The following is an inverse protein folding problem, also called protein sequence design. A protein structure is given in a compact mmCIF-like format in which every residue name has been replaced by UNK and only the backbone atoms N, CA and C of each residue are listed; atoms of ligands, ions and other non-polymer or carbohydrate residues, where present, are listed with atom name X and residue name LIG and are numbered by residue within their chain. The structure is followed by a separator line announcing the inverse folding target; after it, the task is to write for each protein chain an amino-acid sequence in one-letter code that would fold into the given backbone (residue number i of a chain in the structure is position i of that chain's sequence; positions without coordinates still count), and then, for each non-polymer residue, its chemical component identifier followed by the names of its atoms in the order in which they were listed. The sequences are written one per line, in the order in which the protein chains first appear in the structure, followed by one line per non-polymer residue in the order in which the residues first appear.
data_IF_823746755317
#
_entry.id   IF_823746755317
#
_cell.length_a   1.000
_cell.length_b   1.000
_cell.length_c   1.000
_cell.angle_alpha   90.00
_cell.angle_beta   90.00
_cell.angle_gamma   90.00
#
_symmetry.space_group_name_H-M   'P 1'
#
loop_
_entity.id
_entity.type
_entity.pdbx_description
1 polymer ?
#
# COMPACT_ATOMS: atom_id res chain seq x y z
N UNK A 1 12.78 13.87 -24.63
CA UNK A 1 11.99 14.20 -24.22
C UNK A 1 10.01 14.27 -24.33
N UNK A 2 9.69 13.24 -23.86
CA UNK A 2 7.95 13.30 -24.05
C UNK A 2 7.02 14.88 -23.87
N UNK A 3 6.71 15.49 -24.80
CA UNK A 3 5.83 16.34 -24.54
C UNK A 3 4.99 16.09 -23.54
N UNK A 4 4.49 16.86 -22.53
CA UNK A 4 3.54 16.88 -21.67
C UNK A 4 2.23 16.95 -22.46
N UNK A 5 1.21 16.38 -22.11
CA UNK A 5 0.33 16.40 -22.82
C UNK A 5 -0.75 17.15 -22.81
N UNK A 6 -1.55 18.21 -23.68
CA UNK A 6 -2.12 19.18 -23.49
C UNK A 6 -3.32 19.83 -22.31
N UNK A 7 -3.74 18.51 -21.84
CA UNK A 7 -4.59 18.08 -21.03
C UNK A 7 -3.77 18.93 -19.62
N UNK A 8 -2.81 18.31 -19.71
CA UNK A 8 -1.60 18.66 -18.28
C UNK A 8 -1.98 20.18 -17.93
N UNK A 9 -1.41 21.14 -18.59
CA UNK A 9 -1.28 22.14 -18.61
C UNK A 9 -2.54 23.28 -18.22
N UNK A 10 -3.82 22.28 -18.99
CA UNK A 10 -5.02 22.98 -18.58
C UNK A 10 -4.95 23.06 -16.90
N UNK A 11 -4.89 22.27 -17.09
CA UNK A 11 -5.11 20.69 -15.76
C UNK A 11 -3.89 21.63 -13.92
N UNK A 12 -2.78 22.03 -14.45
CA UNK A 12 -2.04 22.76 -13.78
C UNK A 12 -2.41 24.56 -13.54
N UNK A 13 -3.05 24.81 -14.73
CA UNK A 13 -3.39 26.28 -14.42
C UNK A 13 -4.89 26.18 -13.68
N UNK A 14 -5.84 25.19 -13.66
CA UNK A 14 -6.70 25.02 -12.93
C UNK A 14 -6.48 25.02 -11.12
N UNK A 15 -5.66 24.20 -11.45
CA UNK A 15 -4.96 23.84 -9.81
C UNK A 15 -4.22 24.60 -9.18
N UNK A 16 -3.54 25.95 -9.82
CA UNK A 16 -2.99 26.82 -9.45
C UNK A 16 -4.03 28.12 -8.74
N UNK A 17 -4.97 28.08 -9.62
CA UNK A 17 -6.04 29.29 -9.58
C UNK A 17 -6.48 28.73 -8.35
N UNK A 18 -7.24 27.38 -8.15
CA UNK A 18 -7.82 26.67 -7.21
C UNK A 18 -7.56 27.24 -5.76
N UNK A 19 -5.76 26.57 -5.51
CA UNK A 19 -5.21 27.18 -4.89
C UNK A 19 -4.91 28.08 -4.15
N UNK A 20 -4.61 29.50 -5.07
CA UNK A 20 -4.91 30.66 -5.30
C UNK A 20 -6.32 31.21 -4.22
N UNK A 21 -7.49 30.67 -4.55
CA UNK A 21 -8.58 31.13 -4.45
C UNK A 21 -8.92 30.28 -3.00
N UNK A 22 -8.26 29.00 -2.44
CA UNK A 22 -8.41 28.69 -1.05
C UNK A 22 -7.78 28.97 -0.35
N UNK A 23 -6.14 29.22 -0.15
CA UNK A 23 -5.78 30.00 0.56
C UNK A 23 -5.90 31.37 1.16
N UNK A 24 -6.54 32.15 0.09
CA UNK A 24 -6.82 32.96 -0.01
C UNK A 24 -8.63 33.12 0.88
N UNK A 25 -9.34 32.27 0.53
CA UNK A 25 -10.31 31.90 1.76
C UNK A 25 -9.95 31.07 3.38
N UNK A 26 -8.94 31.25 3.50
CA UNK A 26 -8.75 30.65 4.70
C UNK A 26 -8.45 29.52 4.82
N UNK A 27 -7.83 28.47 3.51
CA UNK A 27 -7.20 27.04 3.74
C UNK A 27 -6.03 27.30 4.00
N UNK A 28 -5.59 26.04 4.81
CA UNK A 28 -4.13 25.57 5.23
C UNK A 28 -3.26 24.64 5.14
N UNK A 29 -2.49 24.15 4.84
CA UNK A 29 -1.85 22.88 4.13
C UNK A 29 -2.14 22.12 5.26
N UNK A 30 -2.35 21.09 5.07
CA UNK A 30 -1.99 19.51 6.22
C UNK A 30 -0.87 18.74 5.44
N UNK A 31 -0.54 17.88 6.68
CA UNK A 31 0.02 16.23 6.14
C UNK A 31 -0.58 15.55 6.40
N UNK A 32 -0.73 14.43 5.61
CA UNK A 32 -0.97 13.14 6.35
C UNK A 32 0.23 12.17 6.14
N UNK A 33 0.58 11.38 7.02
CA UNK A 33 2.12 10.41 6.87
C UNK A 33 1.53 9.51 6.63
N UNK A 34 2.31 8.65 5.65
CA UNK A 34 2.30 7.44 5.17
C UNK A 34 3.52 6.58 5.70
N UNK A 35 3.23 5.29 5.94
CA UNK A 35 4.51 4.66 6.23
C UNK A 35 5.38 4.44 5.28
N UNK A 36 6.64 5.16 5.82
CA UNK A 36 7.63 4.88 4.81
C UNK A 36 8.53 3.54 4.69
N UNK A 37 9.82 2.79 4.23
CA UNK A 37 10.70 2.65 3.97
C UNK A 37 11.84 2.40 3.46
N UNK A 38 12.71 1.65 4.28
CA UNK A 38 14.20 1.70 3.40
C UNK A 38 15.15 0.64 3.92
N UNK A 39 16.55 0.67 3.02
CA UNK A 39 17.34 -0.25 4.01
C UNK A 39 18.45 0.98 5.03
N UNK A 40 19.34 0.47 5.00
CA UNK A 40 20.58 1.21 5.64
C UNK A 40 21.01 2.46 4.88
N UNK A 41 20.90 1.90 3.23
CA UNK A 41 21.49 3.02 2.54
C UNK A 41 20.34 4.05 1.93
N UNK A 42 19.16 3.83 2.23
CA UNK A 42 18.46 4.71 1.54
C UNK A 42 17.06 4.58 2.41
N UNK A 43 16.17 5.46 2.86
CA UNK A 43 15.05 5.31 3.43
C UNK A 43 14.18 6.09 2.63
N UNK A 44 12.54 5.70 1.98
CA UNK A 44 12.00 6.77 0.99
C UNK A 44 10.62 6.68 1.96
N UNK A 45 10.42 8.08 2.13
CA UNK A 45 9.49 8.97 2.99
C UNK A 45 8.68 9.08 2.27
N UNK A 46 7.08 8.50 2.90
CA UNK A 46 5.98 8.62 2.35
C UNK A 46 4.92 9.57 3.07
N UNK A 47 4.35 10.57 1.94
CA UNK A 47 3.15 11.37 2.60
C UNK A 47 2.02 12.19 1.49
N UNK A 48 1.30 12.87 2.08
CA UNK A 48 0.71 13.93 1.36
C UNK A 48 0.51 15.04 1.95
N UNK A 49 0.52 16.09 1.34
CA UNK A 49 -0.13 17.66 1.51
C UNK A 49 -1.24 17.46 0.71
N UNK A 50 -2.94 18.49 1.64
CA UNK A 50 -3.74 18.86 1.45
C UNK A 50 -4.19 20.01 1.69
N UNK A 51 -4.73 20.44 1.25
CA UNK A 51 -5.76 22.01 1.36
C UNK A 51 -7.42 21.81 2.46
N UNK A 52 -6.64 22.05 3.95
CA UNK A 52 -8.16 21.82 4.66
C UNK A 52 -8.14 23.41 5.08
N UNK A 53 -9.79 23.29 5.37
CA UNK A 53 -10.25 24.45 6.28
C UNK A 53 -9.86 24.30 7.65
N UNK A 54 -9.80 25.56 7.97
CA UNK A 54 -9.14 25.76 9.58
C UNK A 54 -9.88 25.03 10.98
N UNK A 55 -11.37 25.24 10.44
CA UNK A 55 -12.55 24.49 11.26
C UNK A 55 -12.36 22.90 11.20
N UNK A 56 -12.01 22.24 10.33
CA UNK A 56 -11.85 20.53 10.19
C UNK A 56 -10.38 20.57 10.81
N UNK A 57 -9.67 20.81 11.63
CA UNK A 57 -8.74 20.45 12.26
C UNK A 57 -9.11 19.86 13.87
N UNK A 58 -8.19 18.37 13.80
CA UNK A 58 -7.72 17.74 15.17
C UNK A 58 -6.88 18.60 15.41
N UNK A 59 -6.36 18.34 16.23
CA UNK A 59 -5.08 18.66 17.13
C UNK A 59 -3.74 18.00 16.63
N UNK A 60 -2.63 18.42 16.21
CA UNK A 60 -1.80 17.30 15.36
C UNK A 60 -1.79 16.91 14.59
N UNK A 61 -0.71 16.62 13.73
CA UNK A 61 -0.54 16.31 12.68
C UNK A 61 -1.30 15.22 12.13
N UNK A 62 -2.02 14.36 10.95
CA UNK A 62 -2.58 12.83 10.83
C UNK A 62 -1.39 11.73 10.50
N UNK A 63 -1.31 11.26 11.48
CA UNK A 63 -0.69 9.90 11.35
C UNK A 63 -1.92 8.79 10.45
N UNK A 64 -1.28 8.21 9.37
CA UNK A 64 -2.23 7.05 8.33
C UNK A 64 -1.53 6.28 8.10
N UNK A 65 0.08 5.79 9.04
CA UNK A 65 0.50 5.14 9.14
C UNK A 65 1.29 4.07 10.12
N UNK A 66 1.89 2.88 9.89
CA UNK A 66 1.89 1.76 11.41
C UNK A 66 2.30 2.39 12.35
N UNK A 67 2.71 3.73 12.85
CA UNK A 67 2.99 4.52 14.05
C UNK A 67 1.66 4.94 14.74
N UNK A 68 0.57 4.95 13.55
CA UNK A 68 -0.75 5.79 14.13
C UNK A 68 -1.41 5.43 15.11
N UNK A 69 -1.95 6.22 16.11
CA UNK A 69 -2.74 5.31 18.12
C UNK A 69 -4.19 5.05 17.15
N UNK A 70 -4.83 4.55 17.79
CA UNK A 70 -6.15 4.21 17.59
C UNK A 70 -7.47 5.35 17.38
N UNK A 71 -7.02 6.40 18.52
CA UNK A 71 -7.61 7.50 18.29
C UNK A 71 -7.15 8.23 16.91
N UNK A 72 -5.68 8.91 16.74
CA UNK A 72 -5.49 9.32 15.27
C UNK A 72 -6.43 8.42 14.03
N UNK A 73 -6.37 7.68 13.97
CA UNK A 73 -6.70 6.53 12.87
C UNK A 73 -8.67 6.74 13.15
N UNK A 74 -8.88 7.29 14.07
CA UNK A 74 -10.10 7.32 14.24
C UNK A 74 -11.00 8.83 13.89
N UNK A 75 -9.85 9.54 14.22
CA UNK A 75 -10.22 10.97 13.94
C UNK A 75 -10.07 11.45 12.48
N UNK A 76 -8.75 10.34 11.98
CA UNK A 76 -8.69 10.71 10.83
C UNK A 76 -9.64 10.28 9.46
N UNK A 77 -10.47 9.19 10.02
CA UNK A 77 -11.92 8.89 9.67
C UNK A 77 -12.85 9.52 9.38
N UNK A 78 -13.09 9.76 10.67
CA UNK A 78 -14.87 10.79 11.06
C UNK A 78 -14.66 11.73 10.73
N UNK A 79 -13.27 12.78 10.66
CA UNK A 79 -13.27 14.06 9.48
C UNK A 79 -13.21 13.72 8.13
N UNK A 80 -13.02 12.47 7.64
CA UNK A 80 -13.90 12.09 6.05
C UNK A 80 -14.94 11.26 5.97
N UNK A 81 -15.74 11.87 6.87
CA UNK A 81 -17.27 11.25 6.78
C UNK A 81 -18.04 12.43 5.46
N UNK A 82 -18.85 11.68 4.57
CA UNK A 82 -19.54 12.42 4.20
C UNK A 82 -18.88 12.56 2.94
N UNK A 83 -19.13 13.15 1.52
CA UNK A 83 -18.85 13.58 0.01
C UNK A 83 -17.77 14.34 0.37
N UNK A 84 -17.57 14.92 1.36
CA UNK A 84 -16.39 15.83 1.97
C UNK A 84 -15.11 15.54 1.63
N UNK A 85 -14.67 14.15 1.94
CA UNK A 85 -13.37 13.35 2.02
C UNK A 85 -13.32 13.41 0.71
N UNK A 86 -13.89 13.58 -0.24
CA UNK A 86 -13.65 13.24 -1.73
C UNK A 86 -13.40 15.10 -2.23
N UNK A 87 -13.23 15.65 -2.07
CA UNK A 87 -12.97 17.39 -2.29
C UNK A 87 -11.74 17.87 -1.28
N UNK A 88 -10.78 16.77 -0.95
CA UNK A 88 -9.80 16.87 -0.88
C UNK A 88 -8.67 17.52 -2.34
N UNK A 89 -8.46 19.45 -1.69
CA UNK A 89 -8.18 20.20 -2.76
C UNK A 89 -6.85 19.38 -2.70
N UNK A 90 -5.74 19.17 -3.33
CA UNK A 90 -4.48 18.50 -3.27
C UNK A 90 -3.23 20.03 -3.26
N UNK A 91 -2.14 19.96 -2.24
CA UNK A 91 -1.31 21.24 -2.19
C UNK A 91 -0.32 21.14 -3.21
N UNK A 92 -0.56 21.75 -4.40
CA UNK A 92 0.53 21.21 -4.97
C UNK A 92 2.03 22.11 -5.05
N UNK A 93 2.92 21.48 -5.74
CA UNK A 93 4.04 22.14 -5.00
C UNK A 93 4.64 22.90 -4.49
N UNK A 94 4.30 22.46 -3.02
CA UNK A 94 4.12 22.98 -1.59
C UNK A 94 5.57 22.50 -1.06
N UNK A 95 6.39 23.64 -0.68
CA UNK A 95 7.27 22.92 -0.03
C UNK A 95 7.31 22.37 0.99
N UNK A 96 8.28 20.85 1.03
CA UNK A 96 8.10 20.36 2.68
C UNK A 96 9.90 20.13 2.87
N UNK A 97 9.98 20.05 4.41
CA UNK A 97 11.14 19.72 4.84
C UNK A 97 10.87 18.27 5.78
N UNK A 98 11.41 17.21 5.77
CA UNK A 98 11.92 16.10 5.93
C UNK A 98 13.27 15.77 6.97
N UNK A 99 13.34 15.64 7.96
CA UNK A 99 14.17 15.12 8.84
C UNK A 99 14.49 13.97 8.72
N UNK A 100 15.30 12.67 9.19
CA UNK A 100 15.19 11.53 9.23
C UNK A 100 16.58 11.11 9.57
N UNK A 101 16.63 10.33 10.46
CA UNK A 101 17.98 10.51 11.34
C UNK A 101 18.86 11.58 11.66
N UNK A 102 19.77 11.71 10.90
CA UNK A 102 20.80 12.98 10.85
C UNK A 102 20.80 13.75 9.79
N UNK A 103 19.65 13.30 8.85
CA UNK A 103 19.57 14.25 7.46
C UNK A 103 18.15 15.03 7.53
N UNK A 104 18.55 16.31 6.67
CA UNK A 104 17.23 17.00 6.46
C UNK A 104 17.44 17.38 4.78
N UNK A 105 16.74 17.12 4.35
CA UNK A 105 16.18 17.19 2.96
C UNK A 105 15.11 18.17 2.46
N UNK A 106 15.37 18.89 1.95
CA UNK A 106 14.29 19.68 1.40
C UNK A 106 13.46 19.33 -0.12
N UNK A 107 12.22 19.07 -0.12
CA UNK A 107 11.50 18.66 -1.35
C UNK A 107 10.45 19.31 -1.63
N UNK A 108 9.57 19.30 -2.27
CA UNK A 108 8.33 19.72 -2.67
C UNK A 108 6.96 18.65 -3.55
N UNK A 109 6.50 18.99 -3.14
CA UNK A 109 4.92 18.02 -3.57
C UNK A 109 4.77 17.84 -4.67
N UNK A 110 4.36 16.87 -5.66
CA UNK A 110 3.52 17.06 -6.50
C UNK A 110 2.91 17.20 -7.25
N UNK A 111 1.56 17.31 -8.15
CA UNK A 111 1.03 17.88 -8.75
C UNK A 111 -0.85 17.27 -8.04
N UNK A 112 -0.57 16.09 -7.19
CA UNK A 112 -1.49 15.38 -6.58
C UNK A 112 -1.38 15.77 -4.92
N UNK A 113 -0.24 16.02 -4.29
CA UNK A 113 0.32 16.69 -2.91
C UNK A 113 1.00 15.47 -2.79
N UNK A 114 1.19 14.60 -3.28
CA UNK A 114 2.08 13.63 -2.33
C UNK A 114 3.74 13.77 -2.55
N UNK A 115 4.46 13.38 -1.38
CA UNK A 115 5.32 13.14 -0.40
C UNK A 115 5.92 11.92 -1.06
N UNK A 116 6.94 11.96 -1.91
CA UNK A 116 7.61 10.42 -2.35
C UNK A 116 9.10 10.74 -2.49
N UNK A 117 9.92 10.37 -1.46
CA UNK A 117 11.30 10.91 -1.17
C UNK A 117 12.22 9.90 -0.99
N UNK A 118 13.36 10.06 -1.53
CA UNK A 118 14.44 8.97 -1.03
C UNK A 118 15.08 9.81 -0.16
N UNK A 119 15.37 9.86 0.73
CA UNK A 119 16.48 9.60 1.48
C UNK A 119 18.14 9.07 1.93
N UNK A 120 19.03 9.43 1.68
CA UNK A 120 20.53 8.54 1.57
C UNK A 120 21.25 9.31 2.53
N UNK A 121 22.02 7.98 3.32
CA UNK A 121 23.10 8.71 4.51
C UNK A 121 22.47 8.78 5.75
N UNK A 122 21.37 8.61 5.53
CA UNK A 122 20.12 9.09 7.38
C UNK A 122 21.04 8.69 8.36
N UNK A 123 21.82 7.49 8.31
CA UNK A 123 22.46 6.64 8.94
C UNK A 123 21.75 6.05 10.55
N UNK A 124 20.79 5.44 9.97
CA UNK A 124 19.60 4.64 10.76
C UNK A 124 20.36 3.06 10.80
N UNK A 125 20.17 2.75 11.59
CA UNK A 125 19.92 1.07 11.83
C UNK A 125 18.76 0.43 11.38
N UNK A 126 19.14 -1.13 11.16
CA UNK A 126 17.27 -1.43 10.86
C UNK A 126 16.66 -1.34 12.12
N UNK A 127 15.29 -1.37 11.97
CA UNK A 127 14.19 -1.21 13.06
C UNK A 127 13.10 -0.46 12.35
N UNK A 128 11.93 -0.13 13.34
CA UNK A 128 11.09 0.93 12.96
C UNK A 128 11.64 2.74 13.53
N UNK A 129 11.82 4.16 12.78
CA UNK A 129 11.77 4.62 13.07
C UNK A 129 10.90 5.82 12.49
N UNK A 130 10.93 7.46 13.08
CA UNK A 130 10.29 8.19 12.97
C UNK A 130 10.81 9.06 11.77
N UNK A 131 10.42 9.44 10.52
CA UNK A 131 10.79 11.06 10.13
C UNK A 131 10.16 11.82 10.65
N UNK A 132 10.14 13.56 10.58
CA UNK A 132 9.56 14.15 11.09
C UNK A 132 9.28 15.19 9.76
N UNK A 133 8.45 15.43 9.56
CA UNK A 133 7.90 16.14 8.21
C UNK A 133 7.33 17.48 8.89
N UNK A 134 7.22 18.86 8.06
CA UNK A 134 6.99 19.97 8.18
C UNK A 134 6.83 20.65 6.43
N UNK A 135 6.03 21.30 6.52
CA UNK A 135 5.60 21.91 5.44
C UNK A 135 5.17 23.55 5.94
N UNK A 136 5.27 24.23 4.72
CA UNK A 136 4.18 25.90 5.11
C UNK A 136 2.48 25.64 5.17
N UNK A 137 2.56 26.35 6.05
CA UNK A 137 0.96 26.49 7.52
C UNK A 137 0.64 25.30 7.49
N UNK A 138 1.30 23.77 7.61
CA UNK A 138 1.16 22.83 8.02
C UNK A 138 1.57 22.46 9.79
N UNK A 139 1.36 21.84 10.44
CA UNK A 139 1.52 21.61 11.82
C UNK A 139 2.57 20.79 11.59
N UNK A 140 3.90 20.31 11.96
CA UNK A 140 4.56 18.89 12.31
C UNK A 140 3.48 18.09 12.69
N UNK A 141 4.39 16.49 11.41
CA UNK A 141 3.93 15.24 11.65
C UNK A 141 4.85 14.99 11.89
N UNK A 142 4.60 13.20 11.93
CA UNK A 142 5.79 12.68 11.91
C UNK A 142 5.07 11.50 11.13
N UNK A 143 6.20 10.73 10.57
CA UNK A 143 5.89 9.14 9.06
C UNK A 143 6.60 8.54 10.25
N UNK A 144 6.11 7.15 10.01
CA UNK A 144 6.83 6.04 10.58
C UNK A 144 7.84 5.53 9.54
N UNK A 145 8.98 4.89 9.38
CA UNK A 145 9.87 4.14 8.37
C UNK A 145 10.37 3.00 8.91
N UNK A 146 10.23 2.10 8.05
CA UNK A 146 10.70 0.48 8.49
C UNK A 146 12.44 0.74 7.54
N UNK A 147 12.77 0.59 8.51
CA UNK A 147 14.78 0.29 7.61
C UNK A 147 15.04 -1.04 7.41
N UNK A 148 14.81 -2.03 6.50
CA UNK A 148 15.20 -3.16 6.49
C UNK A 148 16.85 -3.45 6.34
N UNK A 149 17.15 -4.47 7.21
CA UNK A 149 18.36 -5.15 7.57
C UNK A 149 19.18 -5.72 6.17
N UNK A 150 20.11 -5.10 5.80
CA UNK A 150 20.93 -6.00 4.90
C UNK A 150 21.37 -7.39 4.87
N UNK A 151 20.86 -8.10 5.86
CA UNK A 151 21.21 -9.63 6.41
C UNK A 151 19.60 -10.07 6.31
N UNK A 152 18.80 -9.51 6.26
CA UNK A 152 17.41 -10.00 5.79
C UNK A 152 17.21 -11.17 4.46
N UNK A 153 17.11 -12.18 4.58
CA UNK A 153 16.75 -12.85 3.56
C UNK A 153 15.49 -12.69 2.97
N UNK A 154 14.21 -13.35 4.16
CA UNK A 154 13.06 -13.26 3.48
C UNK A 154 12.43 -11.82 3.71
N UNK A 155 10.81 -12.37 3.19
CA UNK A 155 9.88 -11.14 3.39
C UNK A 155 8.77 -11.68 2.48
N UNK A 156 7.82 -10.50 3.06
CA UNK A 156 6.25 -10.99 2.65
C UNK A 156 5.96 -9.91 2.06
N UNK A 157 5.33 -10.24 0.45
CA UNK A 157 4.61 -8.58 -0.35
C UNK A 157 2.73 -9.72 -0.60
N UNK A 158 2.10 -8.41 0.28
CA UNK A 158 0.70 -9.33 0.05
C UNK A 158 0.00 -8.23 -1.06
N UNK A 159 -1.06 -8.69 -1.73
CA UNK A 159 -1.97 -7.65 -1.98
C UNK A 159 -2.88 -7.45 -0.52
N UNK A 160 -3.70 -6.52 -1.47
CA UNK A 160 -5.08 -6.14 -0.09
C UNK A 160 -6.35 -6.94 -0.77
N UNK A 161 -6.79 -5.79 -2.14
CA UNK A 161 -7.88 -6.26 -2.31
C UNK A 161 -8.13 -7.60 -2.88
N UNK A 162 -9.59 -7.90 -2.66
CA UNK A 162 -9.97 -9.60 -2.07
C UNK A 162 -8.88 -10.15 -1.52
N UNK A 163 -7.57 -10.14 -1.37
CA UNK A 163 -6.71 -10.96 -0.67
C UNK A 163 -7.21 -10.99 0.91
N UNK A 164 -7.24 -9.51 1.67
CA UNK A 164 -7.46 -9.93 3.04
C UNK A 164 -9.04 -8.66 3.39
N UNK A 165 -9.36 -8.35 2.11
CA UNK A 165 -10.47 -8.12 2.46
C UNK A 165 -11.61 -8.41 1.40
N UNK A 166 -12.75 -9.04 1.95
CA UNK A 166 -13.68 -9.98 0.75
C UNK A 166 -14.80 -8.60 0.83
N UNK A 167 -14.56 -8.06 -0.56
CA UNK A 167 -15.33 -6.35 -1.03
C UNK A 167 -16.73 -7.06 -1.86
N UNK A 168 -17.35 -7.46 -0.84
CA UNK A 168 -19.19 -7.68 -1.51
C UNK A 168 -19.52 -6.47 -2.14
N UNK A 169 -18.95 -5.86 -3.29
CA UNK A 169 -19.83 -5.12 -3.60
C UNK A 169 -20.08 -4.90 -5.35
N UNK A 170 -21.13 -5.18 -6.44
CA UNK A 170 -21.36 -5.08 -7.60
C UNK A 170 -20.71 -3.51 -8.25
N UNK A 171 -19.74 -3.68 -9.14
CA UNK A 171 -19.41 -2.51 -10.00
C UNK A 171 -20.17 -1.20 -9.92
N UNK A 172 -21.25 -1.30 -10.62
CA UNK A 172 -22.04 0.02 -10.43
C UNK A 172 -22.31 0.71 -9.27
N UNK A 173 -21.81 0.28 -7.90
CA UNK A 173 -21.87 0.67 -6.33
C UNK A 173 -20.66 1.28 -6.38
N UNK A 174 -19.37 1.08 -7.08
CA UNK A 174 -18.41 1.59 -6.98
C UNK A 174 -18.58 3.66 -6.69
N UNK A 175 -19.15 3.70 -8.03
CA UNK A 175 -19.79 5.41 -7.93
C UNK A 175 -20.54 5.24 -6.83
N UNK A 176 -21.21 4.61 -6.19
CA UNK A 176 -22.53 4.75 -5.24
C UNK A 176 -21.36 4.06 -3.67
N UNK A 177 -20.05 4.33 -3.78
CA UNK A 177 -19.74 4.10 -2.62
C UNK A 177 -20.05 4.64 -1.20
N UNK A 178 -20.92 5.96 -1.54
CA UNK A 178 -21.34 7.22 -0.76
C UNK A 178 -22.77 7.21 0.05
N UNK A 179 -23.02 5.81 -0.05
CA UNK A 179 -24.38 5.78 0.48
C UNK A 179 -24.13 3.93 1.42
N UNK A 180 -23.02 3.92 1.33
CA UNK A 180 -23.40 1.87 1.63
C UNK A 180 -22.25 2.34 3.46
N UNK A 181 -22.23 3.43 3.46
CA UNK A 181 -21.32 4.15 5.04
C UNK A 181 -22.43 3.64 6.09
N UNK A 182 -23.28 2.48 5.98
CA UNK A 182 -23.85 2.21 6.86
C UNK A 182 -24.01 0.68 6.79
N UNK A 183 -22.85 -0.37 7.10
CA UNK A 183 -22.84 -1.36 7.78
C UNK A 183 -21.43 -1.85 8.32
N UNK A 184 -20.72 -2.16 9.30
CA UNK A 184 -19.58 -2.73 8.96
C UNK A 184 -19.77 -3.64 9.08
N UNK A 185 -20.53 -4.37 8.56
CA UNK A 185 -20.98 -5.72 7.91
C UNK A 185 -20.36 -6.23 6.77
N UNK A 186 -19.79 -5.45 5.89
CA UNK A 186 -19.34 -6.38 4.47
C UNK A 186 -18.15 -5.87 3.69
N UNK A 187 -17.48 -5.99 4.94
CA UNK A 187 -15.75 -6.43 5.07
C UNK A 187 -15.65 -7.93 5.67
N UNK A 188 -15.86 -8.93 5.08
CA UNK A 188 -15.44 -10.15 5.84
C UNK A 188 -13.73 -10.30 5.85
N UNK A 189 -13.27 -10.05 6.93
CA UNK A 189 -11.96 -10.70 7.54
C UNK A 189 -11.58 -12.03 6.26
N UNK A 190 -11.02 -12.25 5.66
CA UNK A 190 -10.81 -13.37 4.70
C UNK A 190 -10.06 -14.01 6.41
N UNK A 191 -10.49 -15.97 6.75
CA UNK A 191 -10.48 -16.28 8.08
C UNK A 191 -8.78 -16.62 7.69
N UNK A 192 -8.36 -16.79 9.09
CA UNK A 192 -6.59 -17.24 9.22
C UNK A 192 -5.55 -16.50 8.76
N UNK A 193 -6.07 -15.20 7.41
CA UNK A 193 -5.11 -14.26 6.68
C UNK A 193 -3.86 -13.95 7.51
N UNK A 194 -4.10 -12.87 8.30
CA UNK A 194 -3.07 -12.25 9.58
C UNK A 194 -2.68 -13.08 10.27
N UNK A 195 -3.22 -14.37 10.82
CA UNK A 195 -2.61 -15.61 11.40
C UNK A 195 -1.22 -15.76 10.33
N UNK A 196 -1.68 -16.58 9.83
CA UNK A 196 -0.20 -17.05 8.13
C UNK A 196 0.87 -15.76 8.38
N UNK A 197 -0.25 -14.47 8.36
CA UNK A 197 0.86 -13.73 8.19
C UNK A 197 2.25 -13.52 9.14
N UNK A 198 2.05 -13.17 10.68
CA UNK A 198 2.47 -13.82 11.77
C UNK A 198 3.03 -15.04 12.29
N UNK A 199 2.55 -15.85 11.58
CA UNK A 199 3.26 -17.12 11.89
C UNK A 199 4.97 -17.14 10.65
N UNK A 200 4.76 -17.26 9.44
CA UNK A 200 5.82 -16.76 8.31
C UNK A 200 6.61 -15.53 9.05
N UNK A 201 6.06 -14.36 9.49
CA UNK A 201 7.32 -13.73 10.06
C UNK A 201 8.05 -14.20 11.36
N UNK A 202 7.30 -14.88 12.33
CA UNK A 202 7.68 -15.66 13.59
C UNK A 202 8.79 -16.13 13.67
N UNK A 203 9.46 -16.76 12.39
CA UNK A 203 10.51 -17.57 11.96
C UNK A 203 11.36 -16.41 11.41
N UNK A 204 10.97 -15.31 10.97
CA UNK A 204 11.78 -14.18 10.50
C UNK A 204 11.17 -13.08 10.96
N UNK A 205 11.67 -12.34 12.64
CA UNK A 205 10.79 -11.48 12.94
C UNK A 205 11.54 -10.07 12.05
N UNK A 206 12.40 -9.79 11.81
CA UNK A 206 12.86 -8.62 11.40
C UNK A 206 12.74 -8.34 9.54
N UNK A 207 11.82 -9.49 9.08
CA UNK A 207 11.19 -9.51 7.74
C UNK A 207 10.29 -8.28 7.26
N UNK A 208 10.42 -8.10 5.93
CA UNK A 208 9.20 -6.69 6.19
C UNK A 208 8.42 -7.63 5.26
N UNK A 209 7.19 -7.01 5.58
CA UNK A 209 5.64 -7.21 5.10
C UNK A 209 5.57 -6.15 4.37
N UNK A 210 5.39 -5.97 3.43
CA UNK A 210 4.91 -5.54 2.07
C UNK A 210 3.17 -5.67 2.08
N UNK A 211 2.25 -4.88 2.05
CA UNK A 211 0.96 -4.28 1.23
C UNK A 211 1.20 -3.45 -0.03
N UNK A 212 0.56 -4.04 -1.10
CA UNK A 212 0.16 -3.80 -2.26
C UNK A 212 -1.53 -3.45 -2.75
N UNK A 213 -1.85 -2.39 -3.42
CA UNK A 213 -3.06 -2.03 -3.65
C UNK A 213 -3.30 -1.25 -4.78
N UNK A 214 -4.17 -1.77 -5.08
CA UNK A 214 -5.04 -0.75 -6.22
C UNK A 214 -5.75 0.14 -6.01
N UNK A 215 -6.02 0.26 -4.59
CA UNK A 215 -6.80 1.71 -4.05
C UNK A 215 -6.20 2.67 -4.33
N UNK A 216 -6.92 3.77 -3.96
CA UNK A 216 -6.61 5.26 -3.59
C UNK A 216 -6.07 5.45 -2.48
N UNK A 217 -4.61 6.48 -2.16
CA UNK A 217 -3.90 7.01 -1.11
C UNK A 217 -4.89 7.68 -0.05
N UNK A 218 -6.20 8.05 -1.06
CA UNK A 218 -7.54 8.25 0.13
C UNK A 218 -7.73 7.05 0.86
N UNK A 219 -7.94 5.96 0.79
CA UNK A 219 -8.04 4.66 1.65
C UNK A 219 -6.95 4.32 3.20
N UNK A 220 -5.76 4.72 2.61
CA UNK A 220 -4.71 4.80 3.65
C UNK A 220 -5.03 4.68 4.54
N UNK A 221 -5.85 5.66 5.32
CA UNK A 221 -6.16 5.48 7.05
C UNK A 221 -7.02 4.57 7.14
N UNK A 222 -8.02 4.28 6.89
CA UNK A 222 -9.39 3.26 7.12
C UNK A 222 -8.18 1.98 6.64
N UNK A 223 -7.48 1.70 5.76
CA UNK A 223 -7.13 0.29 5.36
C UNK A 223 -5.83 0.25 6.80
N UNK A 224 -5.03 0.99 7.08
CA UNK A 224 -4.07 1.13 7.98
C UNK A 224 -4.91 0.45 9.52
N UNK A 225 -6.35 1.23 9.74
CA UNK A 225 -6.76 1.05 10.94
C UNK A 225 -7.75 -0.47 10.85
N UNK A 226 -7.89 -1.21 9.61
CA UNK A 226 -8.37 -2.65 9.14
C UNK A 226 -7.50 -3.55 9.72
N UNK A 227 -6.38 -3.01 9.21
CA UNK A 227 -5.18 -3.93 9.05
C UNK A 227 -4.49 -4.43 10.70
N UNK A 228 -4.42 -3.10 11.46
CA UNK A 228 -4.16 -3.23 12.99
C UNK A 228 -5.51 -3.84 13.97
N UNK A 229 -6.40 -3.58 13.45
CA UNK A 229 -7.58 -4.01 14.31
C UNK A 229 -7.77 -5.38 14.39
N UNK A 230 -7.44 -6.05 13.01
CA UNK A 230 -7.28 -7.16 12.85
C UNK A 230 -5.99 -8.13 13.43
N UNK A 231 -5.09 -7.62 13.38
CA UNK A 231 -4.23 -8.19 14.00
C UNK A 231 -2.77 -7.89 12.91
N UNK A 232 -3.09 -7.95 11.54
CA UNK A 232 -1.92 -7.90 10.64
C UNK A 232 -0.82 -7.50 11.22
N UNK A 233 0.31 -7.68 10.61
CA UNK A 233 1.83 -7.06 10.89
C UNK A 233 1.91 -5.63 10.16
N UNK A 234 2.25 -5.04 10.90
CA UNK A 234 2.45 -3.78 11.02
C UNK A 234 3.83 -3.68 9.21
N UNK A 235 3.12 -2.32 8.42
CA UNK A 235 3.99 -2.42 6.92
C UNK A 235 3.88 -1.34 5.78
N UNK A 236 4.38 -1.02 5.25
CA UNK A 236 4.20 -0.04 4.31
C UNK A 236 2.87 -0.49 3.78
N UNK A 237 2.01 0.68 2.94
CA UNK A 237 1.14 0.65 2.19
C UNK A 237 1.75 1.21 0.93
N UNK A 238 1.77 0.28 -0.38
CA UNK A 238 1.88 0.62 -1.88
C UNK A 238 0.98 0.63 -2.70
N UNK A 239 0.32 1.95 -2.33
CA UNK A 239 -1.24 2.14 -2.80
C UNK A 239 -0.87 2.92 -4.01
N UNK A 240 -2.02 2.98 -5.33
CA UNK A 240 -2.24 3.83 -6.60
C UNK A 240 -2.71 5.02 -6.52
N UNK A 241 -1.82 6.28 -7.37
CA UNK A 241 -2.81 6.95 -7.32
C UNK A 241 -3.64 7.41 -8.81
N UNK A 242 -4.91 7.56 -8.08
CA UNK A 242 -5.92 8.24 -8.95
C UNK A 242 -6.05 9.21 -9.26
N UNK A 243 -5.59 9.69 -10.59
CA UNK A 243 -5.33 11.29 -11.54
C UNK A 243 -4.38 10.75 -12.31
N UNK A 244 -5.18 11.98 -13.42
CA UNK A 244 -3.97 12.17 -15.01
C UNK A 244 -2.63 12.31 -14.72
N UNK A 245 -2.20 11.17 -15.13
CA UNK A 245 -0.73 11.50 -15.14
C UNK A 245 0.21 11.80 -16.53
N UNK A 246 1.15 12.22 -17.04
CA UNK A 246 1.82 12.41 -17.93
C UNK A 246 1.55 11.67 -18.84
N UNK A 247 1.37 10.57 -18.69
CA UNK A 247 1.02 9.33 -19.66
C UNK A 247 -0.38 8.68 -19.77
N UNK A 248 -1.68 9.40 -19.11
CA UNK A 248 -2.76 8.94 -19.45
C UNK A 248 -3.81 9.63 -18.36
N UNK A 249 -5.14 9.34 -18.59
CA UNK A 249 -6.14 9.64 -17.79
C UNK A 249 -6.18 8.91 -16.45
N UNK A 250 -5.92 7.90 -16.64
CA UNK A 250 -6.21 6.54 -15.70
C UNK A 250 -4.77 5.46 -15.44
N UNK A 251 -4.00 5.46 -14.18
CA UNK A 251 -2.83 4.23 -14.32
C UNK A 251 -3.47 2.83 -13.95
N UNK A 252 -3.01 2.25 -14.83
CA UNK A 252 -3.64 0.50 -14.48
C UNK A 252 -3.06 0.29 -13.10
N UNK A 253 -4.02 -0.99 -12.96
CA UNK A 253 -4.18 -1.03 -11.17
C UNK A 253 -2.95 -2.49 -11.50
N UNK A 254 -2.99 -2.79 -12.58
CA UNK A 254 -1.82 -4.37 -12.89
C UNK A 254 -0.51 -3.68 -13.04
N UNK A 255 -0.42 -2.64 -13.95
CA UNK A 255 0.70 -2.18 -14.18
C UNK A 255 1.94 -1.35 -12.58
N UNK A 256 0.50 -0.91 -11.69
CA UNK A 256 1.25 -0.92 -10.45
C UNK A 256 1.78 -1.76 -9.82
N UNK A 257 0.69 -3.09 -9.60
CA UNK A 257 1.27 -3.99 -8.95
C UNK A 257 2.74 -4.50 -9.50
N UNK A 258 2.68 -4.94 -10.45
CA UNK A 258 4.26 -4.68 -11.41
C UNK A 258 4.82 -4.05 -11.48
N UNK A 259 4.78 -2.51 -10.78
CA UNK A 259 6.49 -1.89 -11.06
C UNK A 259 6.48 -2.24 -9.59
N UNK A 260 5.41 -2.09 -8.51
CA UNK A 260 5.48 -2.33 -6.90
C UNK A 260 7.01 -3.53 -6.83
N UNK A 261 6.49 -4.86 -7.36
CA UNK A 261 7.40 -6.15 -7.10
C UNK A 261 8.58 -5.89 -8.16
N UNK A 262 8.74 -4.91 -8.84
CA UNK A 262 10.20 -4.93 -9.36
C UNK A 262 10.62 -3.85 -8.64
N UNK A 263 10.25 -2.91 -8.61
CA UNK A 263 10.76 -1.83 -7.59
C UNK A 263 11.57 -2.31 -6.44
N UNK A 264 10.46 -3.30 -5.69
CA UNK A 264 11.30 -3.55 -4.36
C UNK A 264 12.14 -5.05 -4.67
N UNK A 265 12.32 -5.93 -5.28
CA UNK A 265 13.03 -6.62 -5.78
C UNK A 265 14.40 -5.71 -5.89
N UNK A 266 14.13 -4.58 -6.98
CA UNK A 266 15.39 -3.67 -7.31
C UNK A 266 16.46 -3.41 -5.89
N UNK A 267 15.28 -3.02 -4.71
CA UNK A 267 15.76 -2.10 -3.79
C UNK A 267 15.83 -2.96 -2.40
N UNK A 268 15.57 -4.04 -2.63
CA UNK A 268 15.87 -5.85 -2.09
C UNK A 268 16.65 -6.82 -2.21
N UNK A 269 17.66 -6.74 -2.84
CA UNK A 269 18.04 -8.03 -4.08
C UNK A 269 18.35 -8.99 -3.46
N UNK A 270 18.32 -9.05 -1.53
CA UNK A 270 18.75 -10.14 -1.05
C UNK A 270 17.79 -10.81 -0.88
N UNK A 271 16.30 -10.59 -0.50
CA UNK A 271 15.12 -10.71 -0.05
C UNK A 271 14.85 -11.73 -1.10
N UNK A 272 14.25 -13.15 -0.21
CA UNK A 272 13.14 -13.98 -1.44
C UNK A 272 12.13 -13.48 -0.53
N UNK A 273 10.84 -13.10 -1.74
CA UNK A 273 9.91 -12.83 -1.19
C UNK A 273 8.44 -14.09 -1.35
N UNK A 274 7.91 -14.31 -0.15
CA UNK A 274 6.78 -14.92 -0.27
C UNK A 274 5.79 -13.87 -1.05
N UNK A 275 5.15 -14.37 -2.19
CA UNK A 275 3.73 -13.39 -2.85
C UNK A 275 2.80 -13.84 -2.32
N UNK A 276 1.80 -13.15 -1.78
CA UNK A 276 -0.06 -13.24 -1.49
C UNK A 276 -0.49 -12.36 -2.39
N UNK A 277 -1.87 -12.80 -2.89
CA UNK A 277 -2.66 -12.45 -3.49
C UNK A 277 -3.83 -13.60 -3.84
N UNK A 278 -4.80 -13.34 -4.73
CA UNK A 278 -6.22 -14.02 -5.11
C UNK A 278 -6.23 -14.28 -6.01
N UNK A 279 -7.39 -15.28 -6.88
CA UNK A 279 -7.41 -15.47 -7.93
C UNK A 279 -8.90 -14.77 -8.94
N UNK A 280 -9.21 -14.29 -7.77
CA UNK A 280 -10.33 -12.79 -8.40
C UNK A 280 -9.89 -11.81 -9.31
N UNK A 281 -8.68 -11.59 -8.86
CA UNK A 281 -7.63 -10.66 -9.69
C UNK A 281 -6.60 -11.15 -10.69
N UNK A 282 -6.00 -10.36 -11.17
CA UNK A 282 -4.84 -10.93 -11.66
C UNK A 282 -3.49 -11.42 -11.09
N UNK A 283 -3.38 -11.56 -10.02
CA UNK A 283 -2.57 -11.87 -9.36
C UNK A 283 -1.82 -13.24 -9.53
N UNK A 284 -2.37 -14.11 -10.15
CA UNK A 284 -1.73 -15.37 -10.37
C UNK A 284 -1.00 -14.94 -11.88
N UNK A 285 -1.23 -14.36 -12.94
CA UNK A 285 -0.57 -13.79 -14.08
C UNK A 285 0.42 -12.65 -13.46
N UNK A 286 0.01 -11.82 -12.89
CA UNK A 286 0.74 -10.88 -12.82
C UNK A 286 2.15 -11.18 -11.51
N UNK A 287 2.38 -12.73 -10.99
CA UNK A 287 2.78 -13.35 -10.14
C UNK A 287 4.08 -14.23 -10.84
N UNK A 288 3.11 -15.27 -12.36
CA UNK A 288 3.89 -15.82 -13.16
C UNK A 288 4.88 -15.15 -13.86
N UNK A 289 4.41 -13.81 -14.33
CA UNK A 289 5.04 -13.23 -15.20
C UNK A 289 6.58 -12.54 -14.64
N UNK A 290 6.42 -12.16 -13.03
CA UNK A 290 7.89 -11.94 -12.23
C UNK A 290 8.80 -13.24 -12.12
N UNK A 291 7.98 -14.40 -12.17
CA UNK A 291 8.91 -15.27 -11.70
C UNK A 291 9.36 -15.43 -12.56
N UNK A 292 8.78 -15.86 -14.25
CA UNK A 292 9.34 -15.76 -15.38
C UNK A 292 10.80 -14.80 -15.55
N UNK A 293 10.78 -13.42 -15.19
CA UNK A 293 11.88 -12.89 -15.20
C UNK A 293 12.92 -12.74 -14.00
N UNK A 294 12.15 -13.30 -12.91
CA UNK A 294 12.91 -13.27 -11.86
C UNK A 294 12.92 -14.63 -11.05
N UNK A 295 13.02 -15.34 -11.33
CA UNK A 295 13.24 -17.03 -10.48
C UNK A 295 13.57 -17.03 -8.90
N UNK A 296 14.52 -16.48 -8.87
CA UNK A 296 15.54 -16.61 -7.84
C UNK A 296 15.06 -15.69 -6.80
N UNK A 297 14.24 -14.16 -7.17
CA UNK A 297 13.39 -13.28 -6.46
C UNK A 297 12.32 -13.78 -5.11
N UNK A 298 11.99 -15.20 -5.40
CA UNK A 298 10.37 -15.26 -4.69
C UNK A 298 10.77 -16.69 -4.30
N UNK A 299 10.35 -16.56 -2.74
CA UNK A 299 10.36 -18.12 -2.27
C UNK A 299 9.10 -18.83 -2.57
N UNK A 300 7.92 -18.11 -2.62
CA UNK A 300 6.91 -18.94 -2.74
C UNK A 300 5.51 -18.09 -3.14
N UNK A 301 4.96 -18.42 -3.82
CA UNK A 301 3.41 -18.17 -4.13
C UNK A 301 2.28 -18.45 -3.56
N UNK A 302 1.45 -17.91 -2.91
CA UNK A 302 -0.03 -17.91 -1.85
C UNK A 302 -1.00 -17.45 -2.91
N UNK A 303 -2.03 -18.14 -3.37
CA UNK A 303 -3.33 -17.53 -4.03
C UNK A 303 -4.09 -18.23 -2.63
N UNK A 304 -5.02 -17.30 -2.43
CA UNK A 304 -6.30 -17.69 -1.94
C UNK A 304 -7.30 -17.37 -3.37
N UNK A 305 -7.72 -18.88 -3.33
CA UNK A 305 -9.34 -18.92 -4.07
C UNK A 305 -10.26 -19.09 -3.60
N UNK A 306 -11.23 -17.48 -4.12
CA UNK A 306 -12.23 -17.15 -4.02
C UNK A 306 -13.26 -18.28 -4.70
N UNK A 307 -14.61 -18.45 -3.65
CA UNK A 307 -15.88 -18.98 -4.09
C UNK A 307 -16.70 -18.57 -5.60
N UNK A 308 -17.20 -19.36 -6.08
CA UNK A 308 -18.06 -18.97 -6.95
C UNK A 308 -18.96 -17.40 -7.07
N UNK A 309 -19.82 -17.30 -5.76
CA UNK A 309 -20.09 -16.12 -5.24
C UNK A 309 -19.21 -14.74 -4.78
N UNK A 310 -17.60 -14.95 -4.42
CA UNK A 310 -16.49 -13.79 -4.55
C UNK A 310 -16.22 -13.37 -5.61
N UNK A 311 -16.04 -14.38 -6.73
CA UNK A 311 -15.39 -14.48 -8.09
C UNK A 311 -16.85 -13.32 -8.67
N UNK A 312 -18.10 -13.22 -8.56
CA UNK A 312 -18.80 -12.44 -9.46
C UNK A 312 -18.75 -11.17 -8.54
N UNK A 313 -18.21 -11.50 -7.56
CA UNK A 313 -18.20 -9.79 -6.47
C UNK A 313 -17.17 -9.27 -7.02
N UNK A 314 -15.97 -9.81 -7.62
CA UNK A 314 -14.43 -9.54 -7.88
C UNK A 314 -14.40 -9.03 -9.33
N UNK A 315 -15.06 -9.47 -10.12
CA UNK A 315 -15.21 -10.00 -11.60
C UNK A 315 -15.96 -9.63 -12.22
N UNK A 316 -17.28 -9.57 -11.97
CA UNK A 316 -18.68 -9.58 -12.55
C UNK A 316 -19.11 -11.27 -12.91
N UNK A 317 -18.02 -11.79 -12.81
CA UNK A 317 -18.46 -13.44 -13.71
C UNK A 317 -18.06 -14.64 -12.72
N UNK A 318 -19.16 -15.65 -12.73
CA UNK A 318 -18.70 -16.97 -11.43
C UNK A 318 -17.68 -17.50 -11.70
N UNK A 319 -16.22 -17.44 -12.84
CA UNK A 319 -15.18 -18.19 -13.44
C UNK A 319 -14.10 -17.20 -12.93
N UNK A 320 -13.14 -17.86 -12.30
CA UNK A 320 -11.82 -17.45 -11.88
C UNK A 320 -11.17 -17.11 -13.36
N UNK A 321 -10.25 -15.69 -13.05
CA UNK A 321 -9.75 -14.92 -14.30
C UNK A 321 -8.97 -15.92 -15.21
N UNK A 322 -8.23 -16.89 -14.84
CA UNK A 322 -7.26 -17.74 -15.58
C UNK A 322 -6.85 -19.25 -14.76
N UNK A 323 -7.07 -20.06 -15.30
CA UNK A 323 -5.83 -21.66 -15.06
C UNK A 323 -4.73 -21.18 -15.60
N UNK A 324 -4.00 -20.91 -14.59
CA UNK A 324 -2.48 -21.36 -14.48
C UNK A 324 -1.87 -21.74 -13.44
N UNK A 325 -1.35 -22.98 -13.68
CA UNK A 325 -0.36 -23.86 -13.30
C UNK A 325 1.00 -22.72 -14.18
N UNK A 326 1.83 -22.24 -13.68
CA UNK A 326 3.16 -21.80 -14.25
C UNK A 326 3.75 -22.65 -15.39
N UNK A 327 3.66 -21.93 -16.65
CA UNK A 327 4.61 -23.01 -17.83
C UNK A 327 5.44 -23.66 -17.24
N UNK A 328 5.92 -24.79 -17.48
CA UNK A 328 6.57 -25.48 -17.59
C UNK A 328 7.48 -25.14 -18.37
N UNK A 329 8.80 -24.51 -17.53
CA UNK A 329 9.30 -23.44 -18.60
C UNK A 329 10.71 -23.41 -18.22
N UNK A 330 11.71 -24.52 -18.23
CA UNK A 330 13.28 -24.15 -18.78
C UNK A 330 14.13 -23.76 -17.46
N UNK A 331 13.90 -23.64 -16.00
CA UNK A 331 14.01 -23.12 -15.28
C UNK A 331 14.27 -24.46 -14.26
N UNK A 332 15.68 -24.69 -13.50
CA UNK A 332 15.68 -26.12 -12.48
C UNK A 332 14.92 -25.51 -11.35
N UNK A 333 14.79 -24.35 -10.55
CA UNK A 333 13.86 -24.21 -9.63
C UNK A 333 12.47 -24.16 -9.93
N UNK A 334 11.78 -24.89 -9.51
CA UNK A 334 10.03 -24.71 -9.62
C UNK A 334 9.97 -23.98 -8.44
N UNK A 335 9.17 -22.78 -8.66
CA UNK A 335 8.65 -21.63 -7.43
C UNK A 335 7.60 -22.66 -7.18
N UNK A 336 7.20 -22.80 -5.31
CA UNK A 336 5.99 -23.80 -5.16
C UNK A 336 4.57 -21.98 -4.82
N UNK A 337 3.59 -22.84 -5.95
CA UNK A 337 2.45 -22.37 -5.87
C UNK A 337 1.34 -23.11 -4.81
N UNK A 338 1.24 -22.09 -3.55
CA UNK A 338 -0.09 -23.10 -2.92
C UNK A 338 -1.73 -22.16 -2.96
N UNK A 339 -2.49 -23.12 -3.24
CA UNK A 339 -3.90 -22.31 -3.20
C UNK A 339 -4.38 -22.97 -2.40
N UNK A 340 -5.62 -22.09 -1.72
CA UNK A 340 -6.49 -22.55 -0.71
C UNK A 340 -7.33 -21.14 -0.26
N UNK A 341 -8.78 -21.48 0.19
CA UNK A 341 -9.52 -20.66 0.00
C UNK A 341 -9.66 -19.49 1.32
N UNK A 342 -8.48 -19.97 1.99
CA UNK A 342 -8.32 -19.26 3.66
C UNK A 342 -6.87 -19.33 3.74
N UNK A 343 -6.22 -18.29 4.86
CA UNK A 343 -5.40 -18.37 5.28
C UNK A 343 -4.65 -19.73 5.71
N UNK A 344 -5.72 -20.25 6.98
CA UNK A 344 -5.04 -21.67 7.82
C UNK A 344 -4.78 -22.56 6.03
N UNK A 345 -5.62 -22.46 5.40
CA UNK A 345 -5.32 -23.98 4.15
C UNK A 345 -4.05 -23.25 3.73
N UNK A 346 -3.63 -22.14 3.06
CA UNK A 346 -2.49 -21.62 2.66
C UNK A 346 -1.14 -21.78 3.83
N UNK A 347 -0.82 -21.17 4.97
CA UNK A 347 -0.21 -21.90 6.02
C UNK A 347 0.58 -22.91 6.17
N UNK A 348 -0.13 -24.00 5.82
CA UNK A 348 -0.32 -25.18 5.72
C UNK A 348 0.41 -25.55 4.69
N UNK A 349 0.24 -25.48 3.48
CA UNK A 349 1.16 -25.77 1.97
C UNK A 349 2.47 -25.26 2.29
N UNK A 350 1.95 -23.68 2.80
CA UNK A 350 3.88 -22.61 2.89
C UNK A 350 4.49 -23.57 3.31
N UNK A 351 4.35 -24.03 4.70
CA UNK A 351 5.00 -24.83 5.35
C UNK A 351 6.11 -25.71 4.84
N UNK A 352 5.07 -26.49 4.15
CA UNK A 352 5.98 -27.51 3.37
C UNK A 352 7.13 -26.47 2.25
N UNK A 353 6.06 -26.11 1.23
CA UNK A 353 6.94 -25.47 0.44
C UNK A 353 7.95 -24.63 0.98
N UNK A 354 8.00 -24.19 2.11
CA UNK A 354 9.03 -23.39 1.77
C UNK A 354 10.14 -24.54 3.61
N UNK A 355 9.77 -25.62 3.33
CA UNK A 355 10.72 -26.66 4.14
C UNK A 355 10.73 -26.52 5.50
N UNK A 356 9.81 -25.86 5.91
CA UNK A 356 9.53 -25.86 7.55
C UNK A 356 8.39 -26.76 8.34
N UNK A 357 9.66 -27.13 9.07
CA UNK A 357 9.02 -28.76 9.36
C UNK A 357 8.23 -28.56 10.76
N UNK A 358 7.07 -28.78 10.82
CA UNK A 358 6.17 -28.63 12.28
C UNK A 358 7.17 -29.60 13.56
N UNK A 359 7.39 -29.04 14.08
CA UNK A 359 7.69 -29.99 15.68
C UNK A 359 6.08 -30.66 15.43
N UNK A 360 6.07 -31.83 16.48
CA UNK A 360 5.01 -32.55 16.17
C UNK A 360 4.79 -31.71 17.85
N UNK A 361 3.08 -31.19 17.76
CA UNK A 361 2.45 -31.04 19.13
C UNK A 361 2.55 -32.65 19.91
N UNK A 362 3.22 -31.44 20.82
CA UNK A 362 3.44 -32.86 22.25
C UNK A 362 2.29 -32.79 23.24
#
# INVERSE_FOLDING_TARGET
MARPHAASIVEDAWHRQVDSVLRSRGWQTRIVAHTGYGSEEFARVLGRVLLTRRADRSEGGERADAGASTAELRSAEDERRGWRAFITAPAMNVPVTITLGHKTVHTRTDRSGYIDTKVRGHGLTPGWHEATLTSVDAEETTAAVMVVGTDETFGLISDIDDTVISTSLPRPMIAAWNTFVKSENARHVVPGMATMYRELLAEHPNAPMFYVSTGAWNTAPTLTRFLRRHGYPPGPLLLTDWGPTNTGWFRSGQDHKRACLHRLANEFPHIRWVLVGDDGQHDPKIYGDFVEQRPDTVAAIAIRELTPSEQVLSHGIPVSLEEFTPARGRHEKEVPVCRAGDGYGLVRLLRVALGQTTAPDA
#
